data_IF_980970225029
#
_entry.id   IF_980970225029
#
_cell.length_a   1.000
_cell.length_b   1.000
_cell.length_c   1.000
_cell.angle_alpha   90.00
_cell.angle_beta   90.00
_cell.angle_gamma   90.00
#
_symmetry.space_group_name_H-M   'P 1'
#
loop_
_entity.id
_entity.type
_entity.pdbx_description
1 polymer ?
#
# COMPACT_ATOMS: atom_id res chain seq x y z
N UNK A 1 -12.45 4.43 -25.03
CA UNK A 1 -13.40 3.65 -24.46
C UNK A 1 -12.75 2.93 -23.48
N UNK A 2 -13.14 3.41 -21.96
CA UNK A 2 -12.04 2.87 -20.62
C UNK A 2 -12.84 1.53 -20.68
N UNK A 3 -11.44 0.62 -20.38
CA UNK A 3 -12.33 -0.68 -19.42
C UNK A 3 -12.57 -0.61 -18.35
N UNK A 4 -13.56 -1.61 -17.36
CA UNK A 4 -14.16 -1.48 -16.58
C UNK A 4 -13.01 -1.34 -15.45
N UNK A 5 -12.65 -0.87 -14.53
CA UNK A 5 -11.53 -1.25 -13.61
C UNK A 5 -11.38 -2.70 -12.97
N UNK A 6 -10.46 -3.22 -12.68
CA UNK A 6 -10.48 -4.50 -12.51
C UNK A 6 -9.72 -4.04 -11.05
N UNK A 7 -10.71 -3.93 -10.00
CA UNK A 7 -10.13 -3.44 -8.46
C UNK A 7 -9.41 -4.65 -7.86
N UNK A 8 -10.15 -5.55 -7.74
CA UNK A 8 -9.08 -6.71 -7.22
C UNK A 8 -7.46 -7.02 -7.64
N UNK A 9 -7.31 -6.64 -8.75
CA UNK A 9 -6.50 -6.33 -9.52
C UNK A 9 -5.33 -5.36 -9.24
N UNK A 10 -6.54 -4.14 -9.30
CA UNK A 10 -5.57 -3.01 -8.24
C UNK A 10 -4.73 -2.82 -6.70
N UNK A 11 -6.00 -3.76 -6.22
CA UNK A 11 -5.68 -3.95 -4.78
C UNK A 11 -4.53 -4.54 -4.54
N UNK A 12 -4.60 -6.10 -5.36
CA UNK A 12 -3.75 -6.74 -5.52
C UNK A 12 -2.21 -6.54 -5.89
N UNK A 13 -1.94 -5.55 -7.19
CA UNK A 13 -0.84 -4.94 -7.02
C UNK A 13 -0.15 -4.16 -5.75
N UNK A 14 -1.17 -3.72 -5.04
CA UNK A 14 -0.75 -2.46 -4.02
C UNK A 14 -0.06 -3.49 -2.83
N UNK A 15 -0.88 -4.57 -2.47
CA UNK A 15 0.16 -5.94 -1.82
C UNK A 15 1.63 -6.15 -2.56
N UNK A 16 1.27 -6.56 -3.67
CA UNK A 16 2.69 -6.71 -4.58
C UNK A 16 3.77 -5.70 -4.38
N UNK A 17 3.52 -4.67 -4.49
CA UNK A 17 4.05 -3.18 -4.25
C UNK A 17 4.55 -3.24 -2.76
N UNK A 18 3.71 -3.68 -1.70
CA UNK A 18 3.79 -3.37 -0.43
C UNK A 18 5.51 -4.40 -0.08
N UNK A 19 4.58 -5.49 -0.74
CA UNK A 19 5.84 -6.79 -0.23
C UNK A 19 7.45 -6.70 -0.77
N UNK A 20 6.98 -5.71 -1.90
CA UNK A 20 8.25 -5.57 -2.98
C UNK A 20 9.41 -4.22 -2.39
N UNK A 21 8.59 -3.63 -1.05
CA UNK A 21 9.52 -2.58 -0.82
C UNK A 21 10.14 -2.83 0.89
N UNK A 22 8.85 -4.02 1.27
CA UNK A 22 10.01 -4.91 2.67
C UNK A 22 10.95 -6.25 2.07
N UNK A 23 10.76 -6.68 0.65
CA UNK A 23 12.18 -7.30 0.26
C UNK A 23 13.03 -6.85 0.00
N UNK A 24 13.13 -5.62 0.01
CA UNK A 24 14.14 -4.79 -1.01
C UNK A 24 14.99 -4.34 -0.31
N UNK A 25 16.40 -5.19 -0.92
CA UNK A 25 17.86 -4.83 -0.11
C UNK A 25 18.25 -3.52 0.45
N UNK A 26 18.55 -3.05 1.13
CA UNK A 26 19.60 -2.12 1.96
C UNK A 26 20.69 -1.81 0.92
N UNK A 27 20.76 -0.44 0.54
CA UNK A 27 21.78 -0.46 -0.39
C UNK A 27 22.79 -0.32 0.42
N UNK A 28 24.19 0.35 -0.25
CA UNK A 28 25.45 0.06 0.89
C UNK A 28 25.45 1.47 1.15
N UNK A 29 25.05 2.66 1.79
CA UNK A 29 24.73 3.57 2.12
C UNK A 29 24.94 4.15 3.66
N UNK A 30 25.42 4.80 4.10
CA UNK A 30 25.49 4.73 5.76
C UNK A 30 24.89 6.71 6.09
N UNK A 31 25.12 6.55 7.63
CA UNK A 31 24.52 7.72 7.91
C UNK A 31 23.78 8.60 7.95
N UNK A 32 23.16 9.62 7.12
CA UNK A 32 21.59 10.26 7.20
C UNK A 32 21.55 9.78 5.81
N UNK A 33 21.56 9.08 5.02
CA UNK A 33 21.15 8.94 3.86
C UNK A 33 20.64 7.26 3.90
N UNK A 34 21.09 6.76 5.21
CA UNK A 34 20.91 5.32 5.34
C UNK A 34 19.26 5.58 6.11
N UNK A 35 19.53 6.86 7.22
CA UNK A 35 18.37 6.78 8.02
C UNK A 35 17.14 7.19 7.04
N UNK A 36 17.23 8.07 5.82
CA UNK A 36 16.17 8.99 5.16
C UNK A 36 16.34 7.27 3.96
N UNK A 37 16.60 6.65 3.85
CA UNK A 37 16.37 5.55 3.10
C UNK A 37 15.59 4.51 3.86
N UNK A 38 15.70 4.26 4.87
CA UNK A 38 15.20 2.92 5.70
C UNK A 38 13.87 3.85 6.47
N UNK A 39 13.94 5.04 6.88
CA UNK A 39 12.46 5.85 7.04
C UNK A 39 11.35 6.24 5.19
N UNK A 40 11.94 6.28 4.07
CA UNK A 40 11.37 6.01 3.21
C UNK A 40 10.55 4.80 2.41
N UNK A 41 11.39 4.16 3.07
CA UNK A 41 10.95 2.52 3.04
C UNK A 41 9.56 2.11 3.48
N UNK A 42 10.03 2.68 5.07
CA UNK A 42 9.00 2.47 5.99
C UNK A 42 7.44 3.08 5.49
N UNK A 43 7.75 4.49 5.33
CA UNK A 43 6.66 4.98 4.66
C UNK A 43 5.86 4.74 3.21
N UNK A 44 6.59 3.78 2.29
CA UNK A 44 6.33 3.47 1.16
C UNK A 44 5.46 1.96 1.47
N UNK A 45 6.15 1.44 2.39
CA UNK A 45 5.03 0.26 2.61
C UNK A 45 3.73 0.07 3.45
N UNK A 46 3.79 1.22 3.99
CA UNK A 46 2.58 1.52 5.28
C UNK A 46 1.67 1.88 4.17
N UNK A 47 2.13 3.03 2.75
CA UNK A 47 0.79 3.62 2.36
C UNK A 47 0.54 2.51 1.10
N UNK A 48 1.36 1.59 0.85
CA UNK A 48 0.98 0.80 -0.54
C UNK A 48 -0.01 -0.49 0.72
N UNK A 49 0.66 -0.84 1.79
CA UNK A 49 -0.19 -1.99 2.24
C UNK A 49 -2.06 -1.51 3.17
N UNK A 50 -2.07 0.28 3.49
CA UNK A 50 -3.14 0.97 3.95
C UNK A 50 -4.19 0.56 2.20
N UNK A 51 -3.30 1.16 1.38
CA UNK A 51 -4.39 0.15 0.16
C UNK A 51 -4.77 -0.90 -0.25
N UNK A 52 -3.73 -1.93 0.03
CA UNK A 52 -4.14 -2.90 -0.28
C UNK A 52 -4.98 -3.29 0.83
N UNK A 53 -5.01 -2.85 1.92
CA UNK A 53 -6.35 -3.53 2.70
C UNK A 53 -7.65 -3.11 2.88
N UNK A 54 -7.74 -2.14 1.99
CA UNK A 54 -9.46 -1.33 1.22
C UNK A 54 -10.26 -2.53 0.82
N UNK A 55 -11.36 -1.79 1.49
CA UNK A 55 -12.61 -2.63 0.92
C UNK A 55 -12.83 -1.58 -0.07
N UNK A 56 -12.60 -1.80 -1.54
CA UNK A 56 -12.97 -1.38 -2.43
C UNK A 56 -13.97 -1.36 -2.73
N UNK A 57 -14.90 -0.37 -3.57
CA UNK A 57 -16.40 -0.48 -4.88
C UNK A 57 -16.33 0.76 -5.73
N UNK A 58 -16.99 0.15 -6.70
CA UNK A 58 -16.78 0.85 -7.63
C UNK A 58 -18.80 1.82 -7.78
N UNK A 59 -18.86 3.06 -7.84
CA UNK A 59 -20.30 3.15 -7.17
C UNK A 59 -20.27 4.57 -7.53
N UNK A 60 -21.13 4.67 -9.04
CA UNK A 60 -21.96 6.17 -9.71
C UNK A 60 -20.62 6.22 -10.49
N UNK A 61 -19.51 5.56 -11.11
CA UNK A 61 -17.85 5.75 -11.48
C UNK A 61 -17.01 6.27 -10.67
N UNK A 62 -17.23 6.40 -9.36
CA UNK A 62 -16.33 6.90 -8.52
C UNK A 62 -15.39 5.73 -7.93
N UNK A 63 -14.48 5.74 -7.77
CA UNK A 63 -13.47 4.66 -6.81
C UNK A 63 -13.86 5.04 -5.73
N UNK A 64 -14.49 3.84 -4.75
CA UNK A 64 -14.13 4.32 -3.24
C UNK A 64 -13.62 3.24 -2.46
N UNK A 65 -12.95 3.75 -1.57
CA UNK A 65 -11.79 2.71 -0.84
C UNK A 65 -12.45 3.20 0.93
N UNK A 66 -12.12 1.84 1.60
CA UNK A 66 -12.78 2.52 2.76
C UNK A 66 -11.71 1.56 3.68
N UNK A 67 -11.18 1.98 4.09
CA UNK A 67 -9.92 1.41 5.04
C UNK A 67 -10.18 1.80 6.48
N UNK A 68 -10.06 0.33 7.44
CA UNK A 68 -10.76 0.34 9.11
C UNK A 68 -9.26 0.69 9.56
N UNK A 69 -8.87 1.75 10.13
CA UNK A 69 -7.62 2.41 10.85
C UNK A 69 -7.69 1.26 12.17
N UNK A 70 -8.89 1.19 12.51
CA UNK A 70 -8.43 0.40 14.08
C UNK A 70 -7.29 -0.56 14.46
N UNK A 71 -6.97 -0.59 15.54
CA UNK A 71 -6.02 -1.74 15.89
C UNK A 71 -6.82 -3.31 15.40
N UNK A 72 -5.89 -4.22 15.20
CA UNK A 72 -6.76 -5.64 14.74
C UNK A 72 -7.69 -5.97 15.60
N UNK A 73 -7.91 -6.06 16.69
CA UNK A 73 -8.25 -6.36 17.77
C UNK A 73 -9.42 -5.50 18.05
N UNK A 74 -9.75 -4.35 17.42
CA UNK A 74 -11.11 -3.65 17.63
C UNK A 74 -11.82 -3.49 16.28
N UNK A 75 -11.44 -4.46 15.22
CA UNK A 75 -11.71 -4.88 14.36
C UNK A 75 -13.17 -5.92 14.04
N UNK A 76 -14.42 -5.44 13.91
CA UNK A 76 -15.43 -6.20 13.88
C UNK A 76 -15.03 -7.40 12.92
#
# INVERSE_FOLDING_TARGET
MAEALDLEAMLQRFRDRSEAVRSRPLPPIAGEERTKFVRQAQVDFQDFAIIADAVGTVEDGFLVLRVDLRPADQRS
#
